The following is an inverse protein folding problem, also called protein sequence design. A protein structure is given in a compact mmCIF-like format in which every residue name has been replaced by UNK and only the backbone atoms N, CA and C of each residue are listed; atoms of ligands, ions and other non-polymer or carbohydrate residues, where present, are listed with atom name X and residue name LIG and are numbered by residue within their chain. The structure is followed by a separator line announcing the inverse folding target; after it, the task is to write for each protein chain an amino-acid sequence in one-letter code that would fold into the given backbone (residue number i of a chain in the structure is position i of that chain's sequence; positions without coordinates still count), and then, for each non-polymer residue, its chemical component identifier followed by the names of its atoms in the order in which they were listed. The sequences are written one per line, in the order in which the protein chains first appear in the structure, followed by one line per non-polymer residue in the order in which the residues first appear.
data_IF_372924397232
#
_entry.id   IF_372924397232
#
_cell.length_a   1.000
_cell.length_b   1.000
_cell.length_c   1.000
_cell.angle_alpha   90.00
_cell.angle_beta   90.00
_cell.angle_gamma   90.00
#
_symmetry.space_group_name_H-M   'P 1'
#
loop_
_entity.id
_entity.type
_entity.pdbx_description
1 polymer ?
#
# COMPACT_ATOMS: atom_id res chain seq x y z
N UNK A 1 -24.93 41.56 -26.20
CA UNK A 1 -23.93 41.57 -25.29
C UNK A 1 -24.96 40.72 -24.60
N UNK A 2 -24.71 39.79 -24.01
CA UNK A 2 -25.67 38.45 -22.39
C UNK A 2 -24.14 38.29 -21.93
N UNK A 3 -24.46 39.20 -20.89
CA UNK A 3 -23.52 38.48 -19.38
C UNK A 3 -23.96 37.27 -18.85
N UNK A 4 -23.23 36.09 -18.49
CA UNK A 4 -23.84 35.18 -17.88
C UNK A 4 -24.02 35.52 -16.32
N UNK A 5 -25.33 35.09 -15.66
CA UNK A 5 -25.06 35.63 -14.12
C UNK A 5 -24.33 34.52 -13.36
N UNK A 6 -23.72 34.77 -12.15
CA UNK A 6 -23.09 33.61 -11.54
C UNK A 6 -23.34 32.68 -10.66
N UNK A 7 -23.37 31.23 -10.58
CA UNK A 7 -23.78 30.50 -9.72
C UNK A 7 -23.89 30.13 -8.33
N UNK A 8 -24.85 30.49 -7.28
CA UNK A 8 -24.74 31.27 -6.13
C UNK A 8 -23.78 29.52 -5.57
N UNK A 9 -23.17 29.11 -4.88
CA UNK A 9 -22.67 27.90 -4.18
C UNK A 9 -22.55 27.73 -3.12
N UNK A 10 -23.78 27.05 -2.77
CA UNK A 10 -24.21 27.02 -1.15
C UNK A 10 -23.52 25.75 -0.69
N UNK A 11 -22.27 26.48 0.31
CA UNK A 11 -21.93 25.48 1.29
C UNK A 11 -22.68 25.35 2.51
N UNK A 12 -22.88 23.80 2.70
CA UNK A 12 -23.62 23.12 3.41
C UNK A 12 -21.87 22.83 4.12
N UNK A 13 -22.15 23.78 5.45
CA UNK A 13 -21.36 23.10 6.71
C UNK A 13 -21.60 22.06 7.41
N UNK A 14 -20.93 20.92 7.79
CA UNK A 14 -21.21 19.63 8.08
C UNK A 14 -20.53 19.61 9.90
N UNK A 15 -21.00 20.42 10.84
CA UNK A 15 -20.96 20.28 12.04
C UNK A 15 -20.86 18.67 12.62
N UNK A 16 -19.13 18.37 13.23
CA UNK A 16 -19.01 17.17 13.59
C UNK A 16 -19.46 17.72 15.11
N UNK A 17 -20.66 17.04 15.94
CA UNK A 17 -20.71 16.76 17.60
C UNK A 17 -19.97 15.47 18.27
N UNK A 18 -19.16 16.44 18.89
CA UNK A 18 -18.46 15.15 20.59
C UNK A 18 -19.30 15.26 21.61
N UNK A 19 -20.07 13.73 21.62
CA UNK A 19 -20.64 13.35 22.80
C UNK A 19 -19.93 12.65 23.86
N UNK A 20 -19.65 13.19 25.03
CA UNK A 20 -18.89 12.66 25.57
C UNK A 20 -19.58 11.90 26.38
N UNK A 21 -18.67 10.72 26.68
CA UNK A 21 -19.27 9.16 28.13
C UNK A 21 -18.84 9.53 29.56
N UNK A 22 -19.76 9.70 30.44
CA UNK A 22 -19.52 9.38 31.72
C UNK A 22 -19.01 8.62 32.51
N UNK A 23 -18.46 8.28 33.53
CA UNK A 23 -17.63 7.44 33.94
C UNK A 23 -19.38 7.19 35.11
N UNK A 24 -19.51 5.83 35.31
CA UNK A 24 -20.14 5.59 36.85
C UNK A 24 -19.16 4.38 37.37
N UNK A 25 -19.03 4.69 38.48
CA UNK A 25 -18.10 3.92 39.46
C UNK A 25 -19.32 3.00 40.28
N UNK A 26 -18.92 1.66 40.52
CA UNK A 26 -19.88 0.94 41.24
C UNK A 26 -19.02 -0.14 42.23
N UNK A 27 -19.11 -0.27 43.50
CA UNK A 27 -18.24 -0.38 44.42
C UNK A 27 -18.32 -2.07 44.91
N UNK A 28 -17.11 -2.45 45.62
CA UNK A 28 -17.12 -4.07 45.64
C UNK A 28 -17.97 -4.71 46.89
N UNK A 29 -18.80 -6.00 46.37
CA UNK A 29 -18.71 -6.25 47.78
C UNK A 29 -18.11 -8.09 47.69
N UNK A 30 -17.91 -8.60 48.74
CA UNK A 30 -17.15 -9.18 49.35
C UNK A 30 -18.09 -10.87 49.66
N UNK A 31 -17.81 -11.89 49.52
CA UNK A 31 -18.33 -13.13 50.00
C UNK A 31 -18.47 -14.49 48.92
N UNK A 32 -17.37 -14.82 49.90
CA UNK A 32 -16.73 -16.35 49.50
C UNK A 32 -17.92 -17.64 50.56
N UNK A 33 -17.81 -18.52 49.45
CA UNK A 33 -18.50 -20.26 49.79
C UNK A 33 -18.38 -21.01 48.83
N UNK A 34 -18.13 -21.48 48.29
CA UNK A 34 -17.76 -23.07 48.11
C UNK A 34 -18.75 -23.96 46.82
N UNK A 35 -18.28 -24.90 46.26
CA UNK A 35 -18.97 -25.86 44.89
C UNK A 35 -18.86 -26.09 43.66
N UNK A 36 -17.00 -26.43 43.50
CA UNK A 36 -17.06 -26.76 42.13
C UNK A 36 -17.75 -28.22 41.72
N UNK A 37 -18.73 -28.16 40.75
CA UNK A 37 -17.77 -29.39 39.79
C UNK A 37 -17.70 -29.07 38.56
N UNK A 38 -16.50 -29.59 38.04
CA UNK A 38 -15.56 -29.47 36.71
C UNK A 38 -16.60 -29.86 35.77
N UNK A 39 -17.18 -29.04 35.06
CA UNK A 39 -18.10 -29.53 33.55
C UNK A 39 -17.28 -28.98 32.65
N UNK A 40 -16.37 -29.89 32.41
CA UNK A 40 -15.40 -29.68 30.74
C UNK A 40 -16.12 -29.59 29.16
N UNK A 41 -16.37 -28.01 29.33
CA UNK A 41 -17.05 -27.84 28.02
C UNK A 41 -15.93 -27.46 27.16
N UNK A 42 -16.18 -28.58 26.00
CA UNK A 42 -14.67 -28.19 25.28
C UNK A 42 -15.19 -27.19 24.42
N UNK A 43 -14.19 -26.42 24.13
CA UNK A 43 -14.16 -25.13 23.44
C UNK A 43 -14.01 -25.54 22.10
N UNK A 44 -14.86 -25.58 21.32
CA UNK A 44 -14.86 -25.81 19.79
C UNK A 44 -14.12 -24.63 19.51
N UNK A 45 -12.77 -24.59 19.16
CA UNK A 45 -11.86 -23.95 18.20
C UNK A 45 -12.61 -23.41 16.97
N UNK A 46 -13.52 -23.02 16.79
CA UNK A 46 -13.81 -22.95 15.21
C UNK A 46 -12.57 -21.81 14.85
N UNK A 47 -11.85 -23.24 13.81
CA UNK A 47 -10.68 -22.55 12.87
C UNK A 47 -11.46 -21.57 12.13
N UNK A 48 -11.63 -20.69 12.17
CA UNK A 48 -11.78 -19.46 11.17
C UNK A 48 -10.49 -20.12 10.04
N UNK A 49 -11.10 -21.01 9.12
CA UNK A 49 -10.08 -20.22 7.82
C UNK A 49 -9.69 -19.26 7.63
N UNK A 50 -8.45 -18.78 7.26
CA UNK A 50 -8.44 -17.41 6.88
C UNK A 50 -9.06 -17.42 5.71
N UNK A 51 -10.55 -16.86 5.65
CA UNK A 51 -11.17 -16.08 4.48
C UNK A 51 -9.82 -14.96 3.91
N UNK A 52 -10.12 -15.49 2.44
CA UNK A 52 -8.67 -15.09 1.68
C UNK A 52 -8.87 -13.14 1.64
N UNK A 53 -8.25 -12.58 1.73
CA UNK A 53 -8.11 -11.08 1.81
C UNK A 53 -9.05 -11.02 0.38
N UNK A 54 -10.27 -9.73 0.70
CA UNK A 54 -11.22 -9.26 0.20
C UNK A 54 -10.41 -8.16 -0.92
N UNK A 55 -9.53 -8.39 -0.93
CA UNK A 55 -8.67 -7.05 -2.02
C UNK A 55 -8.32 -8.37 -2.95
N UNK A 56 -7.90 -7.44 -4.08
CA UNK A 56 -7.03 -7.84 -5.18
C UNK A 56 -5.83 -6.93 -5.97
N UNK A 57 -5.40 -7.40 -6.91
CA UNK A 57 -4.78 -6.06 -6.77
C UNK A 57 -5.15 -4.89 -7.53
N UNK A 58 -6.24 -4.43 -7.56
CA UNK A 58 -7.15 -3.07 -7.61
C UNK A 58 -7.48 -2.52 -6.53
N UNK A 59 -7.15 -3.38 -4.95
CA UNK A 59 -7.72 -2.95 -3.64
C UNK A 59 -8.75 -3.39 -2.88
N UNK A 60 -9.81 -3.10 -2.39
CA UNK A 60 -10.50 -3.78 -1.79
C UNK A 60 -11.99 -4.14 -2.68
N UNK A 61 -12.76 -5.43 -2.83
CA UNK A 61 -13.86 -5.95 -4.01
C UNK A 61 -15.38 -5.29 -3.07
N UNK A 62 -14.94 -5.29 -1.93
CA UNK A 62 -16.22 -5.01 -0.56
C UNK A 62 -17.10 -4.01 -0.48
N UNK A 63 -16.15 -3.03 -0.93
CA UNK A 63 -16.68 -1.33 -0.65
C UNK A 63 -17.04 -0.28 -1.54
N UNK A 64 -17.91 -0.78 -2.29
CA UNK A 64 -18.94 -0.40 -3.50
C UNK A 64 -17.87 0.74 -4.45
N UNK A 65 -16.84 0.18 -4.64
CA UNK A 65 -15.86 1.03 -5.28
C UNK A 65 -14.83 1.69 -4.41
N UNK A 66 -15.59 2.06 -3.04
CA UNK A 66 -14.52 3.05 -2.77
C UNK A 66 -13.21 2.48 -2.18
N UNK A 67 -12.89 1.91 -1.60
CA UNK A 67 -11.57 1.33 -1.87
C UNK A 67 -10.89 1.05 -2.36
N UNK A 68 -10.76 1.02 -3.88
CA UNK A 68 -10.75 0.52 -4.75
C UNK A 68 -10.15 1.32 -6.16
N UNK A 69 -9.02 0.68 -6.65
CA UNK A 69 -8.75 1.71 -7.85
C UNK A 69 -9.15 1.59 -9.07
N UNK A 70 -9.42 3.15 -9.68
CA UNK A 70 -10.21 2.94 -11.09
C UNK A 70 -9.93 1.73 -12.20
N UNK A 71 -10.76 1.59 -13.19
CA UNK A 71 -10.66 0.94 -14.38
C UNK A 71 -9.35 -0.01 -13.48
N UNK A 72 -8.01 -0.22 -14.84
CA UNK A 72 -7.10 -1.47 -14.46
C UNK A 72 -6.13 -0.73 -13.91
N UNK A 73 -5.90 0.17 -13.05
CA UNK A 73 -4.90 0.92 -12.08
C UNK A 73 -4.12 -0.07 -11.14
N UNK A 74 -3.82 0.05 -10.52
CA UNK A 74 -2.81 -1.09 -9.60
C UNK A 74 -2.82 -0.18 -8.18
N UNK A 75 -3.38 -1.10 -7.21
CA UNK A 75 -2.96 -0.81 -5.96
C UNK A 75 -1.68 -0.72 -5.95
N UNK A 76 -1.31 0.35 -5.30
CA UNK A 76 0.45 0.34 -4.86
C UNK A 76 0.24 0.01 -3.47
N UNK A 77 -0.89 0.73 -2.75
CA UNK A 77 -1.45 -0.52 -1.20
C UNK A 77 -2.64 -0.52 -1.13
N UNK A 78 -3.25 -0.81 -0.65
CA UNK A 78 -4.50 -1.12 0.23
C UNK A 78 -4.21 -1.40 2.13
N UNK A 79 -5.15 -1.13 2.60
CA UNK A 79 -4.98 -1.26 4.00
C UNK A 79 -6.78 -1.32 4.60
N UNK A 80 -6.79 -2.33 5.69
CA UNK A 80 -7.92 -2.38 6.43
C UNK A 80 -7.94 -1.55 7.88
N UNK A 81 -8.73 -0.81 8.19
CA UNK A 81 -8.22 -1.09 9.44
C UNK A 81 -9.25 -1.19 10.17
N UNK A 82 -9.85 -1.22 11.81
CA UNK A 82 -11.59 -1.39 12.12
C UNK A 82 -11.93 -0.43 12.07
N UNK A 83 -11.97 0.34 11.06
CA UNK A 83 -12.76 2.18 10.84
C UNK A 83 -12.44 2.23 9.63
N UNK A 84 -11.98 2.06 8.89
CA UNK A 84 -11.00 2.66 7.32
C UNK A 84 -10.69 1.35 6.70
N UNK A 85 -11.20 2.02 5.10
CA UNK A 85 -10.51 0.75 4.11
C UNK A 85 -10.05 1.82 2.87
N UNK A 86 -8.56 1.51 2.79
CA UNK A 86 -7.55 2.85 2.18
C UNK A 86 -6.77 1.92 0.97
N UNK A 87 -7.17 2.73 -0.52
CA UNK A 87 -6.06 2.67 -1.12
C UNK A 87 -5.21 3.28 -2.06
N UNK A 88 -4.25 3.19 -2.46
CA UNK A 88 -3.56 4.48 -2.79
C UNK A 88 -2.52 3.24 -4.46
N UNK A 89 -3.59 4.40 -5.21
CA UNK A 89 -3.54 3.59 -6.63
C UNK A 89 -2.43 4.49 -7.41
N UNK A 90 -2.23 3.33 -8.55
CA UNK A 90 -0.98 4.45 -9.39
C UNK A 90 -1.40 3.97 -10.64
N UNK A 91 -1.77 5.15 -11.63
CA UNK A 91 -2.51 5.05 -13.06
C UNK A 91 -1.22 4.75 -13.78
N UNK A 92 -1.99 4.34 -15.13
CA UNK A 92 -0.51 3.95 -16.47
C UNK A 92 0.45 4.79 -16.31
N UNK A 93 0.05 6.26 -16.19
CA UNK A 93 1.11 7.42 -16.22
C UNK A 93 1.64 7.94 -15.18
N UNK A 94 1.66 6.70 -14.19
CA UNK A 94 2.38 6.84 -12.87
C UNK A 94 2.05 7.83 -12.02
N UNK A 95 1.07 8.35 -11.99
CA UNK A 95 0.28 9.04 -11.23
C UNK A 95 -0.35 8.30 -9.86
N UNK A 96 -0.29 9.06 -8.71
CA UNK A 96 -0.36 8.31 -7.78
C UNK A 96 -1.86 9.06 -7.56
N UNK A 97 -3.27 8.32 -6.67
CA UNK A 97 -3.82 9.20 -6.40
C UNK A 97 -4.65 8.00 -4.49
N UNK A 98 -5.53 8.53 -3.92
CA UNK A 98 -5.74 8.24 -2.90
C UNK A 98 -7.44 7.61 -2.84
N UNK A 99 -7.85 6.86 -2.56
CA UNK A 99 -9.21 6.57 -2.10
C UNK A 99 -9.74 6.04 -0.67
N UNK A 100 -10.67 6.30 0.04
CA UNK A 100 -10.76 5.97 1.13
C UNK A 100 -12.53 5.73 1.58
N UNK A 101 -12.79 4.50 2.15
CA UNK A 101 -13.74 4.22 2.85
C UNK A 101 -13.88 4.17 4.21
N UNK A 102 -15.01 5.03 4.55
CA UNK A 102 -15.08 5.36 6.30
C UNK A 102 -16.08 4.23 6.27
N UNK A 103 -15.63 2.49 7.34
CA UNK A 103 -16.56 2.10 7.06
C UNK A 103 -18.34 2.40 8.23
N UNK A 104 -18.31 2.91 9.22
CA UNK A 104 -19.35 3.40 10.21
C UNK A 104 -20.39 3.90 9.15
N UNK A 105 -20.48 5.00 8.09
CA UNK A 105 -21.22 5.13 7.36
C UNK A 105 -21.31 5.43 5.61
N UNK A 106 -19.92 4.66 5.43
CA UNK A 106 -19.45 4.41 4.25
C UNK A 106 -19.45 5.56 3.02
N UNK A 107 -18.91 6.40 3.73
CA UNK A 107 -18.40 7.90 3.48
C UNK A 107 -16.96 7.53 2.54
N UNK A 108 -16.95 8.55 1.44
CA UNK A 108 -16.01 8.10 0.61
C UNK A 108 -15.05 9.38 0.27
N UNK A 109 -14.14 9.33 -0.32
CA UNK A 109 -12.74 10.57 -0.62
C UNK A 109 -12.22 9.97 -1.45
N UNK A 110 -11.77 10.95 -2.51
CA UNK A 110 -10.79 10.76 -3.66
C UNK A 110 -9.93 11.86 -3.61
N UNK A 111 -8.42 11.53 -3.41
CA UNK A 111 -7.29 12.58 -3.48
C UNK A 111 -6.58 12.29 -4.41
N UNK A 112 -5.85 13.48 -5.24
CA UNK A 112 -5.08 12.89 -6.03
C UNK A 112 -4.05 13.93 -6.11
N UNK A 113 -4.22 14.67 -5.03
CA UNK A 113 -2.15 14.94 -4.37
C UNK A 113 -1.72 13.78 -3.28
N UNK A 114 -0.60 13.42 -4.35
CA UNK A 114 -0.18 11.59 -2.97
C UNK A 114 0.97 11.58 -3.67
N UNK A 115 1.67 11.78 -2.16
CA UNK A 115 3.60 11.32 -2.52
C UNK A 115 3.86 10.33 -1.67
N UNK A 116 4.95 9.63 -2.64
CA UNK A 116 5.32 8.74 -1.73
C UNK A 116 6.31 8.58 -0.86
N UNK A 117 6.41 8.53 0.31
CA UNK A 117 7.24 9.01 1.94
C UNK A 117 7.90 7.40 1.98
N UNK A 118 8.89 7.70 2.87
CA UNK A 118 9.74 6.45 2.91
C UNK A 118 9.42 5.66 4.22
N UNK A 119 8.38 6.12 5.06
CA UNK A 119 7.46 4.78 5.56
C UNK A 119 6.15 4.54 5.09
N UNK A 120 5.90 5.33 4.02
CA UNK A 120 4.46 5.00 3.06
C UNK A 120 4.22 5.82 2.09
N UNK A 121 2.72 6.15 2.21
CA UNK A 121 2.42 7.25 1.09
C UNK A 121 1.42 8.28 1.97
N UNK A 122 1.73 9.52 1.64
CA UNK A 122 0.82 10.74 2.22
C UNK A 122 -0.26 11.40 0.81
N UNK A 123 -1.51 11.48 1.20
CA UNK A 123 -2.38 12.08 0.68
C UNK A 123 -2.48 13.69 1.19
N UNK A 124 -2.85 14.61 0.41
CA UNK A 124 -3.24 15.90 1.32
C UNK A 124 -4.33 16.40 0.59
N UNK A 125 -5.65 16.97 1.48
CA UNK A 125 -6.66 17.33 1.12
C UNK A 125 -6.60 19.04 1.66
N UNK A 126 -5.82 20.00 0.47
CA UNK A 126 -5.23 21.11 0.91
C UNK A 126 -6.71 22.20 1.94
N UNK A 127 -7.71 21.43 0.64
CA UNK A 127 -9.08 22.75 1.07
C UNK A 127 -9.63 22.57 2.57
N UNK A 128 -9.18 21.70 3.14
CA UNK A 128 -9.50 21.01 4.62
C UNK A 128 -8.50 20.99 5.45
N UNK A 129 -7.40 21.60 4.80
CA UNK A 129 -5.98 21.69 5.80
C UNK A 129 -5.70 20.29 6.50
N UNK A 130 -5.97 19.04 5.24
CA UNK A 130 -5.60 17.86 5.88
C UNK A 130 -4.56 16.98 5.10
N UNK A 131 -4.21 16.21 6.30
CA UNK A 131 -2.86 15.13 5.71
C UNK A 131 -3.46 13.69 6.42
N UNK A 132 -3.17 12.68 5.68
CA UNK A 132 -3.67 11.38 5.10
C UNK A 132 -2.45 10.47 5.17
N UNK A 133 -1.87 9.97 6.27
CA UNK A 133 -1.06 9.00 6.01
C UNK A 133 -1.32 7.84 5.95
N UNK A 134 -0.68 6.75 5.38
CA UNK A 134 -0.64 5.10 5.34
C UNK A 134 0.46 5.27 5.44
N UNK A 135 0.84 4.12 6.35
CA UNK A 135 2.38 3.63 6.53
C UNK A 135 2.20 1.62 6.83
N UNK A 136 3.09 1.47 6.92
CA UNK A 136 2.99 -0.43 7.00
C UNK A 136 2.06 -0.77 8.02
N UNK A 137 1.99 0.22 9.31
CA UNK A 137 1.45 -0.26 10.62
C UNK A 137 0.03 0.07 10.78
N UNK A 138 -0.02 1.69 10.05
CA UNK A 138 -1.69 1.92 10.65
C UNK A 138 -1.82 3.52 9.46
N UNK A 139 -3.06 4.05 9.79
CA UNK A 139 -3.52 5.10 8.99
C UNK A 139 -3.47 6.31 9.86
N UNK A 140 -3.00 7.50 9.95
CA UNK A 140 -3.10 8.51 10.94
C UNK A 140 -3.70 9.82 9.59
N UNK A 141 -4.45 10.60 10.45
CA UNK A 141 -5.86 11.26 9.47
C UNK A 141 -5.03 12.51 10.71
N UNK A 142 -4.35 13.66 10.09
CA UNK A 142 -4.04 15.22 10.77
C UNK A 142 -4.64 16.24 9.71
N UNK A 143 -5.85 16.76 10.74
CA UNK A 143 -6.32 18.23 9.93
C UNK A 143 -6.17 18.77 11.05
N UNK A 144 -5.93 20.62 10.58
CA UNK A 144 -5.39 21.69 11.08
C UNK A 144 -4.75 21.40 12.37
N UNK A 145 -2.94 20.76 11.81
CA UNK A 145 -2.37 20.39 12.70
C UNK A 145 -2.39 19.10 13.74
N UNK A 146 -4.03 18.95 14.15
CA UNK A 146 -4.03 17.90 15.21
C UNK A 146 -4.26 16.51 14.26
N UNK A 147 -3.53 15.41 15.13
CA UNK A 147 -3.82 14.13 14.82
C UNK A 147 -5.76 14.09 15.67
N UNK A 148 -6.75 13.76 14.28
CA UNK A 148 -7.88 13.61 14.40
C UNK A 148 -8.52 11.68 14.13
N UNK A 149 -7.08 11.23 13.65
CA UNK A 149 -7.41 9.60 13.55
C UNK A 149 -5.88 9.09 13.74
N UNK A 150 -6.09 7.90 14.20
CA UNK A 150 -4.79 7.34 14.53
C UNK A 150 -5.13 5.47 14.52
N UNK A 151 -5.07 4.76 13.47
CA UNK A 151 -5.88 3.68 13.38
C UNK A 151 -4.88 2.52 12.86
N UNK A 152 -4.55 1.30 14.29
CA UNK A 152 -4.11 0.15 13.24
C UNK A 152 -4.31 -0.90 12.40
N UNK A 153 -3.57 -0.76 11.60
CA UNK A 153 -3.84 -1.78 10.31
C UNK A 153 -4.42 -3.21 10.79
N UNK A 154 -4.97 -3.51 10.31
CA UNK A 154 -5.92 -5.12 10.43
C UNK A 154 -5.48 -6.30 9.15
N UNK A 155 -5.26 -5.13 7.98
CA UNK A 155 -4.70 -6.09 6.98
C UNK A 155 -3.84 -4.60 6.08
N UNK A 156 -3.19 -5.34 5.61
CA UNK A 156 -2.21 -4.11 4.14
C UNK A 156 -2.02 -5.30 3.16
N UNK A 157 -1.78 -4.84 1.94
CA UNK A 157 -0.91 -5.23 0.80
C UNK A 157 -0.97 -4.71 0.10
N UNK A 158 -0.17 -4.72 -0.97
CA UNK A 158 0.67 -4.73 -1.51
C UNK A 158 2.05 -4.62 -0.31
N UNK A 159 2.93 -5.31 0.40
CA UNK A 159 4.05 -4.69 1.49
C UNK A 159 3.78 -3.14 1.00
N UNK A 160 3.88 -2.30 1.76
CA UNK A 160 4.31 -0.94 1.61
C UNK A 160 6.55 -1.24 1.94
N UNK A 161 6.74 -0.60 1.32
CA UNK A 161 8.11 -0.41 1.74
C UNK A 161 8.95 -1.44 2.24
N UNK A 162 8.70 -2.31 2.60
CA UNK A 162 9.80 -3.42 3.09
C UNK A 162 11.10 -2.71 2.53
N UNK A 163 12.70 -2.19 3.08
CA UNK A 163 13.66 -1.91 2.19
C UNK A 163 13.79 -3.05 1.14
N UNK A 164 12.97 -3.68 0.78
CA UNK A 164 13.64 -4.48 -0.51
C UNK A 164 13.85 -4.30 -1.53
N UNK A 165 15.16 -4.55 -2.00
CA UNK A 165 16.33 -3.85 -2.77
C UNK A 165 16.04 -5.10 -4.52
N UNK A 166 16.42 -4.89 -5.61
CA UNK A 166 16.59 -5.44 -6.35
C UNK A 166 18.24 -5.88 -6.35
N UNK A 167 17.99 -7.26 -6.01
CA UNK A 167 19.69 -8.08 -5.66
C UNK A 167 21.02 -7.14 -5.09
N UNK A 168 22.13 -7.54 -5.21
CA UNK A 168 22.69 -6.67 -4.65
C UNK A 168 24.03 -5.82 -6.06
N UNK A 169 24.00 -4.80 -5.57
CA UNK A 169 25.41 -4.21 -7.00
C UNK A 169 26.38 -4.53 -7.00
N UNK A 170 26.70 -5.21 -5.61
CA UNK A 170 28.27 -6.04 -5.57
C UNK A 170 28.03 -7.53 -6.70
N UNK A 171 27.22 -8.26 -6.36
CA UNK A 171 26.92 -9.56 -7.14
C UNK A 171 27.10 -8.96 -8.51
N UNK A 172 26.53 -8.17 -9.19
CA UNK A 172 26.21 -7.84 -10.71
C UNK A 172 27.16 -7.05 -11.28
N UNK A 173 28.30 -6.40 -10.00
CA UNK A 173 29.85 -6.45 -10.38
C UNK A 173 29.85 -4.44 -10.37
N UNK A 174 30.82 -3.41 -10.48
CA UNK A 174 30.96 -2.54 -9.95
C UNK A 174 30.52 -1.20 -11.28
N UNK A 175 29.83 -2.03 -12.65
CA UNK A 175 29.29 -1.16 -13.77
C UNK A 175 27.78 -1.48 -13.52
N UNK A 176 27.51 -2.15 -12.45
CA UNK A 176 25.90 -2.67 -12.47
C UNK A 176 25.35 -1.18 -11.29
N UNK A 177 23.91 -0.90 -12.24
CA UNK A 177 22.99 0.17 -11.34
C UNK A 177 21.15 -0.59 -11.48
N UNK A 178 20.88 -0.01 -10.59
CA UNK A 178 19.34 -0.51 -10.32
C UNK A 178 19.58 -1.49 -9.15
N UNK A 179 20.36 -2.44 -9.16
CA UNK A 179 21.02 -3.75 -7.96
C UNK A 179 20.97 -2.75 -6.83
N UNK A 180 20.78 -3.53 -5.49
CA UNK A 180 20.72 -2.93 -4.37
C UNK A 180 19.81 -1.32 -4.47
N UNK A 181 19.01 -1.11 -5.30
CA UNK A 181 18.22 -0.23 -4.67
C UNK A 181 16.57 -0.82 -4.86
N UNK A 182 15.53 0.26 -4.07
CA UNK A 182 14.13 -0.34 -4.23
C UNK A 182 13.94 0.12 -5.36
N UNK A 183 12.80 -0.51 -5.50
CA UNK A 183 12.20 -0.46 -6.84
C UNK A 183 12.78 0.31 -8.23
N UNK A 184 13.82 0.13 -8.65
CA UNK A 184 14.89 0.95 -9.17
C UNK A 184 13.92 1.08 -10.92
N UNK A 185 13.72 2.32 -11.47
CA UNK A 185 13.24 2.59 -12.64
C UNK A 185 14.10 2.41 -13.73
N UNK A 186 15.12 1.78 -13.45
CA UNK A 186 16.41 1.27 -14.65
C UNK A 186 16.93 0.39 -13.86
N UNK A 187 17.69 -0.72 -14.59
CA UNK A 187 18.64 -1.58 -14.59
C UNK A 187 19.82 -1.66 -15.48
N UNK A 188 20.76 -1.62 -15.16
CA UNK A 188 22.42 -2.10 -16.26
C UNK A 188 23.14 -2.80 -15.37
N UNK A 189 23.99 -3.48 -16.57
CA UNK A 189 25.17 -4.08 -15.91
C UNK A 189 26.74 -3.31 -16.85
N UNK A 190 25.92 -2.14 -17.14
CA UNK A 190 27.40 -1.40 -17.41
C UNK A 190 27.71 -0.97 -19.14
N UNK A 191 26.55 -1.52 -19.88
CA UNK A 191 26.63 -1.26 -21.23
C UNK A 191 25.06 -1.63 -21.49
N UNK A 192 24.71 -0.64 -22.93
CA UNK A 192 23.33 -0.61 -23.65
C UNK A 192 22.44 -2.18 -23.68
N UNK A 193 23.14 -3.26 -24.42
CA UNK A 193 23.00 -4.31 -24.50
C UNK A 193 22.20 -5.12 -22.86
N UNK A 194 22.91 -4.65 -22.25
CA UNK A 194 22.13 -4.92 -20.53
C UNK A 194 21.06 -3.89 -20.29
N UNK A 195 21.10 -3.22 -20.33
CA UNK A 195 20.03 -2.08 -19.91
C UNK A 195 18.76 -2.20 -20.31
N UNK A 196 17.92 -1.55 -19.58
CA UNK A 196 16.48 -1.68 -19.31
C UNK A 196 16.42 -0.28 -18.54
N UNK A 197 15.49 0.80 -18.79
CA UNK A 197 14.99 1.60 -18.46
C UNK A 197 13.64 1.60 -18.42
N UNK A 198 12.88 2.78 -17.69
CA UNK A 198 11.46 3.12 -17.39
C UNK A 198 10.62 2.36 -17.25
N UNK A 199 11.51 1.26 -15.87
CA UNK A 199 10.33 -0.11 -15.17
C UNK A 199 9.50 0.84 -14.66
N UNK A 200 8.35 -0.20 -14.59
CA UNK A 200 7.50 0.12 -14.29
C UNK A 200 7.47 -1.16 -13.21
N UNK A 201 7.15 -0.75 -11.90
CA UNK A 201 6.94 -2.51 -11.15
C UNK A 201 5.51 -2.09 -10.83
N UNK A 202 4.98 -3.57 -10.64
CA UNK A 202 3.50 -3.79 -9.94
C UNK A 202 3.92 -4.63 -9.20
N UNK A 203 3.38 -4.72 -7.68
CA UNK A 203 3.42 -5.52 -6.50
C UNK A 203 4.56 -5.60 -6.08
N UNK A 204 5.73 -4.13 -6.36
CA UNK A 204 6.96 -4.24 -5.35
C UNK A 204 7.09 -4.89 -3.52
N UNK A 205 7.45 -5.48 -3.21
CA UNK A 205 7.73 -5.76 -2.01
C UNK A 205 6.71 -7.78 -1.63
N UNK A 206 6.12 -7.81 -2.60
CA UNK A 206 5.17 -9.32 -2.77
C UNK A 206 6.14 -10.23 -2.75
N UNK A 207 5.92 -11.60 -2.36
CA UNK A 207 6.73 -12.90 -3.10
C UNK A 207 7.23 -12.91 -4.49
N UNK A 208 6.76 -12.12 -5.26
CA UNK A 208 6.70 -11.97 -6.34
C UNK A 208 6.68 -10.31 -6.71
N UNK A 209 7.29 -9.53 -7.77
CA UNK A 209 7.15 -8.09 -8.44
C UNK A 209 7.22 -8.06 -10.02
N UNK A 210 6.22 -7.33 -10.82
CA UNK A 210 6.07 -7.74 -12.01
C UNK A 210 6.64 -6.48 -12.40
N UNK A 211 7.63 -6.28 -13.49
CA UNK A 211 8.39 -5.27 -14.05
C UNK A 211 7.37 -4.96 -15.95
N UNK A 212 8.03 -4.25 -16.20
CA UNK A 212 7.96 -3.95 -18.12
C UNK A 212 9.05 -2.56 -17.76
N UNK A 213 9.51 -2.35 -18.84
CA UNK A 213 10.81 -1.82 -18.95
C UNK A 213 11.47 -1.78 -20.76
N UNK A 214 11.93 -0.93 -20.80
CA UNK A 214 12.22 -0.52 -22.56
C UNK A 214 13.81 -0.84 -22.36
N UNK A 215 14.25 -1.90 -23.35
CA UNK A 215 15.63 -2.20 -23.61
C UNK A 215 16.62 -1.50 -24.27
N UNK A 216 17.68 -0.52 -23.95
CA UNK A 216 18.24 -0.21 -24.87
C UNK A 216 18.80 -0.42 -25.69
N UNK A 217 18.71 0.36 -27.27
CA UNK A 217 19.20 0.11 -28.87
C UNK A 217 19.81 1.76 -29.06
N UNK A 218 21.23 1.38 -29.91
CA UNK A 218 21.58 2.01 -30.29
C UNK A 218 20.97 2.91 -31.60
N UNK A 219 20.09 2.39 -32.41
CA UNK A 219 18.93 2.72 -33.72
C UNK A 219 17.82 1.62 -33.51
N UNK A 220 16.96 2.43 -34.42
CA UNK A 220 15.42 1.86 -34.16
C UNK A 220 14.95 2.11 -32.68
N UNK A 221 13.65 1.16 -32.72
CA UNK A 221 12.63 0.74 -31.58
C UNK A 221 13.36 0.54 -30.11
N UNK A 222 13.11 0.85 -29.36
CA UNK A 222 13.15 0.01 -27.94
C UNK A 222 12.18 -1.05 -27.75
N UNK A 223 13.37 -2.19 -27.40
CA UNK A 223 12.60 -3.48 -27.22
C UNK A 223 11.26 -3.55 -26.33
N UNK A 224 10.70 -4.32 -25.42
CA UNK A 224 9.37 -3.89 -24.21
C UNK A 224 9.82 -4.99 -23.72
N UNK A 225 10.16 -5.22 -22.19
CA UNK A 225 10.92 -6.65 -21.77
C UNK A 225 9.51 -6.46 -20.52
N UNK A 226 9.41 -7.75 -20.23
CA UNK A 226 8.33 -8.14 -18.75
C UNK A 226 9.96 -8.46 -18.02
N UNK A 227 9.97 -8.45 -16.33
CA UNK A 227 10.63 -8.54 -15.34
C UNK A 227 9.63 -9.30 -14.55
N UNK A 228 10.18 -9.91 -13.82
CA UNK A 228 9.90 -10.66 -12.92
C UNK A 228 10.91 -11.09 -11.59
N UNK A 229 10.76 -10.41 -10.41
CA UNK A 229 11.56 -10.26 -9.15
C UNK A 229 11.51 -11.00 -8.16
N UNK A 230 11.54 -11.83 -7.93
CA UNK A 230 10.96 -13.16 -6.57
C UNK A 230 12.22 -13.50 -5.94
N UNK A 231 11.67 -14.43 -4.72
CA UNK A 231 12.41 -15.18 -3.74
C UNK A 231 13.33 -14.09 -3.18
N UNK A 232 12.03 -13.14 -2.16
CA UNK A 232 12.52 -12.27 -1.22
C UNK A 232 13.01 -13.48 -0.20
N UNK A 233 14.16 -12.66 0.17
CA UNK A 233 15.04 -13.08 0.99
C UNK A 233 16.64 -11.80 1.58
N UNK A 234 17.00 -12.50 2.56
CA UNK A 234 18.47 -11.49 2.69
C UNK A 234 19.64 -11.97 1.48
N UNK A 235 20.36 -11.15 1.76
CA UNK A 235 20.91 -10.58 0.32
C UNK A 235 21.70 -9.96 0.94
N UNK A 236 23.09 -9.84 1.35
CA UNK A 236 24.38 -8.77 1.83
C UNK A 236 23.63 -8.45 3.47
N UNK A 237 23.06 -9.06 4.09
CA UNK A 237 22.32 -8.38 5.06
C UNK A 237 21.36 -7.55 4.71
N UNK A 238 20.84 -7.22 3.81
CA UNK A 238 19.49 -6.77 3.10
C UNK A 238 18.31 -7.39 2.57
N UNK A 239 17.16 -6.94 2.81
CA UNK A 239 15.82 -7.86 2.24
C UNK A 239 16.03 -7.27 0.52
N UNK A 240 15.96 -8.69 -0.16
CA UNK A 240 16.41 -8.28 -1.21
C UNK A 240 15.37 -9.66 -2.50
N UNK A 241 14.83 -8.89 -3.14
CA UNK A 241 14.70 -10.09 -4.25
C UNK A 241 15.70 -10.76 -4.74
N UNK A 242 15.84 -11.79 -5.26
CA UNK A 242 17.52 -12.85 -4.57
C UNK A 242 17.48 -12.95 -6.63
N UNK A 243 15.82 -13.37 -7.22
CA UNK A 243 15.98 -13.79 -8.37
C UNK A 243 15.07 -12.81 -8.99
N UNK A 244 15.85 -12.64 -10.55
CA UNK A 244 15.09 -11.82 -11.59
C UNK A 244 15.09 -12.70 -12.83
N UNK A 245 13.84 -12.28 -13.58
CA UNK A 245 13.73 -13.33 -14.98
C UNK A 245 13.29 -12.23 -16.07
N UNK A 246 14.35 -12.11 -16.80
CA UNK A 246 13.83 -10.90 -18.37
C UNK A 246 13.22 -11.90 -19.42
N UNK A 247 12.44 -11.00 -19.77
CA UNK A 247 11.74 -11.49 -21.49
C UNK A 247 10.93 -13.07 -21.29
N UNK A 248 10.60 -13.62 -20.26
CA UNK A 248 10.29 -14.88 -19.63
C UNK A 248 10.96 -15.84 -19.73
N UNK A 249 12.70 -15.61 -19.80
CA UNK A 249 13.54 -16.21 -19.37
C UNK A 249 13.99 -16.59 -17.81
N UNK A 250 14.71 -17.98 -17.75
CA UNK A 250 14.75 -18.86 -16.38
C UNK A 250 15.44 -17.35 -15.50
N UNK A 251 14.57 -17.48 -14.56
CA UNK A 251 15.44 -16.14 -13.38
C UNK A 251 16.83 -16.30 -12.80
N UNK A 252 17.58 -15.61 -12.96
CA UNK A 252 19.07 -15.65 -12.49
C UNK A 252 19.06 -15.53 -11.16
N UNK A 253 19.89 -15.77 -10.12
CA UNK A 253 20.54 -15.34 -9.07
C UNK A 253 20.82 -14.03 -8.93
N UNK A 254 20.21 -12.25 -8.53
CA UNK A 254 21.24 -11.60 -8.55
C UNK A 254 21.67 -10.71 -7.18
N UNK A 255 21.87 -12.10 -6.19
CA UNK A 255 22.12 -11.80 -4.64
C UNK A 255 23.57 -13.03 -4.78
N UNK A 256 24.09 -13.65 -5.49
CA UNK A 256 25.31 -15.26 -5.28
C UNK A 256 26.26 -14.44 -6.27
N UNK A 257 27.79 -13.90 -5.73
CA UNK A 257 29.09 -14.15 -6.61
C UNK A 257 28.77 -15.22 -7.69
#
# INVERSE_FOLDING_TARGET
MHTPSPLVRTRRRVTVAAIGLAMAMVAVGCSNLEGQPTSSRSVVTVTTTASGSDADAHGFVVFGGGARCLGTDDAMVYMRTSKSALVVCQSETNRLYYRGYRISDGATIDLYEVERDAAGYVAVNSADNARYVIGSRGFQLTQNGSVIADESAVEVGPPMNTSIVLGSADAMGSTSRGYGSTQPDAITMGSCANAISRIVWHNWGAPESYGSGLGCVQVGEMPRYSLVASNVGPCHGVLAYRALAIAGDVARNICDD
#
